data_IF_944444004611
#
_entry.id   IF_944444004611
#
_cell.length_a   1.000
_cell.length_b   1.000
_cell.length_c   1.000
_cell.angle_alpha   90.00
_cell.angle_beta   90.00
_cell.angle_gamma   90.00
#
_symmetry.space_group_name_H-M   'P 1'
#
loop_
_entity.id
_entity.type
_entity.pdbx_description
1 polymer ?
#
# COMPACT_ATOMS: atom_id res chain seq x y z
N UNK A 1 20.24 -23.55 -22.22
CA UNK A 1 18.83 -22.83 -22.84
C UNK A 1 19.45 -22.68 -24.44
N UNK A 2 18.17 -23.06 -24.89
CA UNK A 2 18.45 -22.88 -26.54
C UNK A 2 18.06 -21.25 -26.81
N UNK A 3 18.83 -21.18 -28.19
CA UNK A 3 19.14 -19.98 -28.99
C UNK A 3 17.89 -19.31 -29.31
N UNK A 4 17.16 -19.98 -29.43
CA UNK A 4 15.36 -19.58 -29.30
C UNK A 4 14.81 -18.52 -28.68
N UNK A 5 15.13 -18.75 -27.42
CA UNK A 5 14.60 -17.75 -26.31
C UNK A 5 15.21 -16.73 -26.45
N UNK A 6 16.63 -16.41 -26.87
CA UNK A 6 17.60 -15.27 -26.87
C UNK A 6 16.89 -14.30 -28.16
N UNK A 7 16.34 -14.95 -28.93
CA UNK A 7 15.88 -13.82 -30.29
C UNK A 7 14.09 -13.66 -29.76
N UNK A 8 13.30 -14.40 -28.92
CA UNK A 8 12.53 -13.66 -28.37
C UNK A 8 12.24 -12.48 -27.42
N UNK A 9 13.48 -12.51 -26.95
CA UNK A 9 13.95 -11.01 -25.60
C UNK A 9 13.71 -9.77 -26.52
N UNK A 10 13.43 -9.60 -27.50
CA UNK A 10 13.19 -8.46 -28.06
C UNK A 10 11.89 -7.86 -28.62
N UNK A 11 10.85 -9.15 -28.93
CA UNK A 11 9.85 -9.21 -28.86
C UNK A 11 8.89 -9.76 -28.09
N UNK A 12 8.88 -9.47 -27.02
CA UNK A 12 8.09 -10.33 -26.09
C UNK A 12 8.13 -11.95 -25.86
N UNK A 13 7.20 -12.12 -25.43
CA UNK A 13 6.90 -13.72 -24.84
C UNK A 13 5.40 -14.25 -25.14
N UNK A 14 4.83 -15.08 -26.14
CA UNK A 14 3.97 -15.95 -26.77
C UNK A 14 2.71 -16.50 -25.19
N UNK A 15 2.17 -16.34 -24.52
CA UNK A 15 1.28 -16.50 -23.31
C UNK A 15 0.00 -17.11 -23.75
N UNK A 16 -0.74 -17.73 -23.09
CA UNK A 16 -2.00 -18.14 -23.08
C UNK A 16 -3.06 -17.53 -21.68
N UNK A 17 -3.06 -16.51 -21.92
CA UNK A 17 -4.48 -15.46 -20.71
C UNK A 17 -5.60 -16.39 -20.34
N UNK A 18 -5.80 -17.35 -21.08
CA UNK A 18 -7.30 -17.75 -20.57
C UNK A 18 -6.94 -18.90 -19.39
N UNK A 19 -6.48 -19.88 -19.35
CA UNK A 19 -5.68 -20.34 -18.28
C UNK A 19 -5.16 -19.52 -17.21
N UNK A 20 -5.63 -20.25 -15.83
CA UNK A 20 -5.96 -19.50 -15.01
C UNK A 20 -6.61 -18.63 -14.26
N UNK A 21 -6.48 -17.89 -13.08
CA UNK A 21 -7.49 -16.97 -12.96
C UNK A 21 -7.28 -15.50 -13.03
N UNK A 22 -8.24 -14.69 -13.42
CA UNK A 22 -8.19 -13.21 -13.45
C UNK A 22 -8.13 -12.70 -11.75
N UNK A 23 -7.21 -11.98 -11.73
CA UNK A 23 -6.98 -11.02 -10.38
C UNK A 23 -7.45 -9.07 -10.98
N UNK A 24 -8.08 -8.43 -10.51
CA UNK A 24 -8.22 -7.19 -10.34
C UNK A 24 -7.48 -6.74 -9.34
N UNK A 25 -6.65 -6.86 -7.92
CA UNK A 25 -6.34 -6.27 -7.27
C UNK A 25 -5.14 -5.02 -7.54
N UNK A 26 -4.19 -5.53 -8.64
CA UNK A 26 -3.28 -4.38 -8.75
C UNK A 26 -4.15 -3.27 -9.84
N UNK A 27 -5.55 -3.43 -10.81
CA UNK A 27 -5.99 -2.52 -11.60
C UNK A 27 -6.97 -1.68 -10.33
N UNK A 28 -7.27 -2.47 -9.54
CA UNK A 28 -7.96 -1.50 -8.82
C UNK A 28 -7.02 -0.62 -7.86
N UNK A 29 -6.03 -0.95 -7.21
CA UNK A 29 -5.13 -0.07 -6.83
C UNK A 29 -4.73 0.82 -8.14
N UNK A 30 -4.61 0.43 -9.18
CA UNK A 30 -3.82 1.58 -10.37
C UNK A 30 -5.24 2.39 -10.75
N UNK A 31 -6.61 2.21 -11.27
CA UNK A 31 -8.07 2.95 -10.72
C UNK A 31 -7.92 4.12 -10.28
N UNK A 32 -7.40 3.93 -8.85
CA UNK A 32 -7.81 4.74 -8.02
C UNK A 32 -6.58 5.56 -7.01
N UNK A 33 -5.83 5.58 -7.55
CA UNK A 33 -4.53 6.23 -7.69
C UNK A 33 -4.59 7.43 -8.44
N UNK A 34 -4.50 8.70 -7.83
CA UNK A 34 -4.39 9.96 -9.02
C UNK A 34 -2.55 9.89 -9.69
N UNK A 35 -2.11 10.69 -9.91
CA UNK A 35 -0.51 10.90 -10.66
C UNK A 35 -0.22 11.28 -9.58
N UNK A 36 -0.21 11.68 -8.72
CA UNK A 36 0.69 12.48 -7.49
C UNK A 36 0.92 11.13 -6.26
N UNK A 37 -0.28 10.18 -6.29
CA UNK A 37 0.49 8.72 -5.79
C UNK A 37 1.18 7.68 -6.46
N UNK A 38 1.56 7.87 -7.48
CA UNK A 38 1.91 6.76 -8.46
C UNK A 38 3.33 7.64 -8.44
N UNK A 39 4.44 6.38 -8.56
CA UNK A 39 5.61 6.57 -8.39
C UNK A 39 6.89 5.50 -9.74
N UNK A 40 7.45 6.36 -9.67
CA UNK A 40 8.10 5.64 -11.50
C UNK A 40 9.57 4.67 -10.92
N UNK A 41 9.67 4.29 -9.78
CA UNK A 41 11.23 3.85 -8.89
C UNK A 41 10.23 3.65 -7.82
N UNK A 42 11.38 2.37 -6.93
CA UNK A 42 11.45 2.06 -5.75
C UNK A 42 12.19 3.11 -4.77
N UNK A 43 12.63 4.02 -5.68
CA UNK A 43 13.55 4.79 -4.67
C UNK A 43 12.95 6.28 -4.77
N UNK A 44 12.34 6.96 -5.81
CA UNK A 44 11.14 7.66 -5.32
C UNK A 44 9.73 7.76 -4.27
N UNK A 45 9.54 6.31 -4.38
CA UNK A 45 8.45 5.66 -3.80
C UNK A 45 8.98 6.36 -2.05
N UNK A 46 10.06 5.23 -1.89
CA UNK A 46 10.63 5.15 -0.66
C UNK A 46 11.27 6.73 -0.35
N UNK A 47 11.71 7.76 -0.95
CA UNK A 47 12.30 8.92 -0.67
C UNK A 47 10.60 9.80 -0.16
N UNK A 48 9.27 9.55 -0.62
CA UNK A 48 8.19 10.15 -0.66
C UNK A 48 8.05 9.52 1.21
N UNK A 49 7.84 8.33 0.82
CA UNK A 49 7.57 7.83 2.13
C UNK A 49 8.38 8.27 3.62
N UNK A 50 9.69 8.12 3.52
CA UNK A 50 10.24 8.80 4.39
C UNK A 50 10.20 9.82 4.90
N UNK A 51 10.31 10.77 4.08
CA UNK A 51 10.17 11.99 4.07
C UNK A 51 9.20 12.34 4.76
N UNK A 52 7.73 11.70 4.61
CA UNK A 52 6.55 11.83 5.42
C UNK A 52 6.91 11.52 6.66
N UNK A 53 7.35 10.36 6.88
CA UNK A 53 8.01 9.66 8.07
C UNK A 53 8.90 10.79 8.92
N UNK A 54 9.59 11.28 8.25
CA UNK A 54 10.81 12.51 9.06
C UNK A 54 10.19 13.68 9.70
N UNK A 55 8.97 14.07 8.91
CA UNK A 55 8.00 15.24 9.56
C UNK A 55 7.08 14.60 10.72
N UNK A 56 6.45 13.63 10.90
CA UNK A 56 5.63 12.71 11.69
C UNK A 56 5.80 12.45 13.00
N UNK A 57 5.46 13.06 14.14
CA UNK A 57 5.01 12.97 15.17
C UNK A 57 4.27 12.21 15.96
N UNK A 58 4.62 10.59 16.91
CA UNK A 58 3.78 9.85 17.10
C UNK A 58 3.67 10.29 18.75
N UNK A 59 2.71 10.13 19.74
CA UNK A 59 2.48 10.55 20.79
C UNK A 59 1.43 9.63 21.45
N UNK A 60 1.72 8.97 22.56
CA UNK A 60 0.52 8.35 23.11
C UNK A 60 0.24 9.18 24.69
N UNK A 61 -1.58 9.43 24.14
CA UNK A 61 -1.68 10.19 25.48
C UNK A 61 -3.33 9.43 25.70
N UNK A 62 -4.02 10.16 27.15
CA UNK A 62 -4.84 10.08 27.62
C UNK A 62 -6.07 10.43 26.77
N UNK A 63 -7.23 9.28 25.75
CA UNK A 63 -8.24 10.08 25.14
C UNK A 63 -9.11 11.39 26.14
N UNK A 64 -9.41 11.31 27.24
CA UNK A 64 -9.93 12.00 27.96
C UNK A 64 -9.54 13.56 28.37
N UNK A 65 -7.89 13.47 28.06
CA UNK A 65 -7.17 14.52 28.08
C UNK A 65 -7.31 15.19 26.22
N UNK A 66 -7.54 14.58 25.49
CA UNK A 66 -7.60 15.28 24.36
C UNK A 66 -8.72 16.26 24.28
N UNK A 67 -8.76 17.48 23.89
CA UNK A 67 -9.93 18.57 24.17
C UNK A 67 -9.91 18.58 22.30
N UNK A 68 -11.89 18.90 22.29
CA UNK A 68 -12.28 19.06 20.63
C UNK A 68 -12.62 20.51 20.93
N UNK A 69 -12.11 21.24 20.04
CA UNK A 69 -12.15 22.60 19.84
C UNK A 69 -13.02 22.99 19.07
N UNK A 70 -14.55 24.01 18.53
CA UNK A 70 -14.80 24.44 17.67
C UNK A 70 -15.34 25.52 18.26
N UNK A 71 -15.62 26.44 16.78
CA UNK A 71 -16.04 28.02 17.08
C UNK A 71 -17.45 27.96 16.94
N UNK A 72 -18.20 28.46 17.25
CA UNK A 72 -19.48 29.36 16.45
C UNK A 72 -19.51 29.97 15.61
N UNK A 73 -18.06 30.98 15.59
CA UNK A 73 -17.74 32.19 14.28
C UNK A 73 -17.08 31.20 12.92
N UNK A 74 -16.80 29.86 13.41
CA UNK A 74 -16.21 29.27 12.25
C UNK A 74 -17.18 27.74 12.12
N UNK A 75 -18.69 27.90 11.70
CA UNK A 75 -19.26 26.26 11.64
C UNK A 75 -18.50 25.04 10.89
N UNK A 76 -17.98 25.34 10.30
CA UNK A 76 -16.66 24.42 9.42
C UNK A 76 -15.05 24.09 9.68
N UNK A 77 -14.92 24.58 10.53
CA UNK A 77 -13.70 24.05 11.29
C UNK A 77 -13.68 23.55 12.83
N UNK A 78 -13.05 22.34 12.91
CA UNK A 78 -12.94 21.95 14.01
C UNK A 78 -11.19 21.37 14.30
N UNK A 79 -10.43 21.77 15.82
CA UNK A 79 -9.24 21.42 15.77
C UNK A 79 -9.21 20.58 16.81
N UNK A 80 -8.20 19.99 17.54
CA UNK A 80 -7.90 19.03 18.40
C UNK A 80 -7.11 19.87 19.12
N UNK A 81 -6.94 19.70 21.11
CA UNK A 81 -5.72 19.99 21.61
C UNK A 81 -5.22 19.09 22.25
N UNK A 82 -4.09 18.57 22.17
CA UNK A 82 -3.83 17.15 22.20
C UNK A 82 -2.35 17.54 23.66
N UNK A 83 -2.32 16.46 24.14
CA UNK A 83 -1.60 16.82 25.58
C UNK A 83 0.17 16.72 24.87
N UNK A 84 0.93 17.75 24.98
CA UNK A 84 2.31 17.92 24.65
C UNK A 84 2.55 18.05 22.94
N UNK A 85 1.27 18.81 22.35
CA UNK A 85 0.93 19.87 20.86
C UNK A 85 0.92 21.02 21.55
N UNK A 86 1.32 21.93 21.38
CA UNK A 86 1.38 23.57 21.89
C UNK A 86 -0.01 24.09 20.88
N UNK A 87 0.46 23.98 19.59
CA UNK A 87 -0.37 23.74 18.07
C UNK A 87 -1.78 23.52 18.02
N UNK A 88 -2.80 23.87 17.75
CA UNK A 88 -4.16 23.70 17.62
C UNK A 88 -4.30 22.65 16.30
N UNK A 89 -4.46 21.34 16.41
CA UNK A 89 -4.14 20.20 15.73
C UNK A 89 -5.55 20.16 14.45
N UNK A 90 -5.39 19.87 13.32
CA UNK A 90 -6.51 19.53 12.32
C UNK A 90 -6.88 18.44 12.24
N UNK A 91 -7.59 17.60 12.37
CA UNK A 91 -8.21 16.72 11.92
C UNK A 91 -8.30 16.32 10.58
N UNK A 92 -7.48 14.77 9.99
CA UNK A 92 -8.05 14.45 8.30
C UNK A 92 -9.43 14.29 8.13
N UNK A 93 -9.97 13.79 7.00
CA UNK A 93 -11.19 12.83 7.07
C UNK A 93 -10.77 11.79 7.55
N UNK A 94 -9.47 11.05 7.62
CA UNK A 94 -9.66 9.65 7.90
C UNK A 94 -9.75 9.65 9.53
N UNK A 95 -8.56 10.96 9.82
CA UNK A 95 -8.04 10.46 11.79
C UNK A 95 -9.64 10.90 12.35
N UNK A 96 -10.56 12.11 11.58
CA UNK A 96 -12.03 12.01 12.61
C UNK A 96 -12.59 11.00 12.22
N UNK A 97 -13.03 9.87 11.03
CA UNK A 97 -13.42 8.92 10.83
C UNK A 97 -12.79 7.83 12.57
N UNK A 98 -11.86 7.98 12.63
CA UNK A 98 -10.75 7.09 13.41
C UNK A 98 -11.22 7.51 14.83
N UNK A 99 -11.48 8.77 15.14
CA UNK A 99 -11.60 9.41 16.51
C UNK A 99 -13.52 8.59 16.12
N UNK A 100 -13.99 8.99 15.45
CA UNK A 100 -15.67 9.13 15.87
C UNK A 100 -15.87 7.29 16.36
N UNK A 101 -14.54 6.61 15.42
CA UNK A 101 -14.92 5.37 15.99
C UNK A 101 -14.39 4.56 17.31
N UNK A 102 -13.46 5.28 17.63
CA UNK A 102 -12.51 4.95 18.87
C UNK A 102 -14.20 4.79 20.07
N UNK A 103 -14.96 6.35 19.71
CA UNK A 103 -16.01 6.41 20.45
C UNK A 103 -17.40 5.78 20.32
N UNK A 104 -17.47 4.85 19.05
CA UNK A 104 -18.74 4.28 18.80
C UNK A 104 -19.27 5.06 18.33
N UNK A 105 -18.95 6.76 17.55
CA UNK A 105 -20.29 7.08 17.01
C UNK A 105 -20.06 7.13 15.64
N UNK A 106 -21.17 7.82 15.05
CA UNK A 106 -21.56 7.67 13.83
C UNK A 106 -20.98 8.61 12.67
N UNK A 107 -19.52 8.50 12.33
CA UNK A 107 -18.89 9.48 11.48
C UNK A 107 -19.15 9.86 10.52
N UNK A 108 -20.37 9.71 10.13
CA UNK A 108 -20.97 9.79 8.26
C UNK A 108 -22.00 11.37 8.91
N UNK A 109 -23.08 10.69 9.94
CA UNK A 109 -23.78 11.62 10.31
C UNK A 109 -22.96 12.80 11.29
N UNK A 110 -21.79 12.78 12.11
CA UNK A 110 -20.87 13.93 12.40
C UNK A 110 -20.43 14.98 11.68
N UNK A 111 -20.12 14.17 10.08
CA UNK A 111 -19.80 15.31 9.16
C UNK A 111 -20.59 15.71 8.73
N UNK A 112 -22.02 15.74 8.53
CA UNK A 112 -22.56 16.53 8.17
C UNK A 112 -23.28 17.84 9.35
N UNK A 113 -22.91 17.80 10.66
CA UNK A 113 -23.08 18.36 11.72
C UNK A 113 -22.26 19.64 11.48
N UNK A 114 -22.26 20.84 11.96
CA UNK A 114 -21.57 21.89 12.45
C UNK A 114 -20.74 22.07 13.34
N UNK A 115 -19.47 22.05 13.00
CA UNK A 115 -18.10 21.80 13.48
C UNK A 115 -18.38 21.88 15.35
N UNK A 116 -19.03 22.59 15.69
CA UNK A 116 -19.55 22.68 16.95
C UNK A 116 -20.36 21.53 17.56
N UNK A 117 -21.32 21.29 17.16
CA UNK A 117 -21.93 20.00 16.90
C UNK A 117 -21.24 18.69 17.06
N UNK A 118 -20.35 18.79 16.19
CA UNK A 118 -19.69 17.58 16.08
C UNK A 118 -19.14 17.72 17.14
N UNK A 119 -18.29 18.88 17.41
CA UNK A 119 -17.31 18.85 18.44
C UNK A 119 -17.50 18.44 19.86
N UNK A 120 -19.01 19.11 20.55
CA UNK A 120 -19.26 18.59 21.64
C UNK A 120 -19.87 17.16 21.73
N UNK A 121 -20.37 16.29 20.21
CA UNK A 121 -20.96 14.93 20.44
C UNK A 121 -19.33 14.17 20.64
N UNK A 122 -18.06 14.73 19.83
CA UNK A 122 -17.04 13.81 20.09
C UNK A 122 -16.19 13.87 21.19
N UNK A 123 -16.34 15.13 22.02
CA UNK A 123 -15.51 15.57 23.51
C UNK A 123 -16.64 14.74 24.42
N UNK A 124 -17.80 14.39 24.15
CA UNK A 124 -18.23 13.31 25.55
C UNK A 124 -17.84 12.07 25.34
N UNK A 125 -17.81 11.70 23.83
CA UNK A 125 -16.77 10.20 23.58
C UNK A 125 -15.80 9.76 24.21
N UNK A 126 -14.84 11.04 24.00
CA UNK A 126 -13.33 10.84 24.48
C UNK A 126 -13.51 10.77 25.98
N UNK A 127 -14.42 11.76 26.84
CA UNK A 127 -14.31 11.60 28.25
C UNK A 127 -15.00 10.18 28.54
N UNK A 128 -15.57 9.47 27.89
CA UNK A 128 -16.11 8.54 28.41
C UNK A 128 -15.55 6.74 28.12
N UNK A 129 -14.39 7.08 27.28
CA UNK A 129 -13.53 6.03 26.49
C UNK A 129 -12.78 5.02 26.92
N UNK A 130 -13.28 3.99 27.53
CA UNK A 130 -13.03 2.81 27.79
C UNK A 130 -10.95 2.42 28.13
N UNK A 131 -10.82 2.25 27.12
CA UNK A 131 -9.17 1.84 26.70
C UNK A 131 -8.57 2.90 27.25
N UNK A 132 -8.63 4.24 27.57
CA UNK A 132 -8.02 5.49 28.66
C UNK A 132 -6.74 5.75 27.32
N UNK A 133 -5.82 5.08 26.50
CA UNK A 133 -5.01 5.65 26.10
C UNK A 133 -5.23 5.24 24.49
N UNK A 134 -4.40 6.78 23.97
CA UNK A 134 -4.18 6.45 21.93
C UNK A 134 -3.10 6.86 21.67
N UNK A 135 -3.29 6.76 20.63
CA UNK A 135 -1.63 6.52 19.70
C UNK A 135 -1.82 7.83 18.59
N UNK A 136 -1.62 8.75 18.60
CA UNK A 136 -1.57 10.02 17.60
C UNK A 136 -0.49 10.04 16.64
N UNK A 137 -1.04 10.06 15.23
CA UNK A 137 0.45 10.79 14.43
C UNK A 137 -0.50 11.51 14.16
N UNK A 138 0.89 12.83 14.23
CA UNK A 138 0.61 14.03 13.60
C UNK A 138 1.86 14.40 11.71
N UNK A 139 1.46 15.09 11.89
CA UNK A 139 2.78 15.80 10.69
C UNK A 139 2.19 17.22 10.61
N UNK A 140 3.52 17.94 10.08
CA UNK A 140 3.56 19.60 10.13
C UNK A 140 3.85 19.52 8.25
N UNK A 141 3.20 20.39 7.82
CA UNK A 141 2.88 20.94 6.64
C UNK A 141 2.27 22.33 6.73
N UNK A 142 2.48 23.31 6.88
CA UNK A 142 1.99 24.66 6.95
C UNK A 142 1.12 24.79 8.31
N UNK A 143 0.63 23.62 8.45
CA UNK A 143 -0.18 23.25 9.84
C UNK A 143 -0.34 22.40 10.81
N UNK A 144 -0.14 21.54 11.73
CA UNK A 144 -0.14 20.56 12.08
C UNK A 144 -1.31 19.45 11.80
N UNK A 145 -1.39 18.19 11.01
CA UNK A 145 -2.41 17.86 10.80
C UNK A 145 -2.07 16.43 11.60
N UNK A 146 -3.42 15.68 12.22
CA UNK A 146 -3.48 14.58 12.80
C UNK A 146 -4.26 13.74 11.75
N UNK A 147 -2.73 13.03 11.23
CA UNK A 147 -3.17 11.54 10.15
C UNK A 147 -3.67 10.56 10.76
N UNK A 148 -3.41 10.10 12.21
CA UNK A 148 -4.28 8.96 12.68
C UNK A 148 -4.28 9.31 14.11
N UNK A 149 -5.67 8.46 14.70
CA UNK A 149 -5.76 8.05 16.40
C UNK A 149 -5.61 6.16 15.72
N UNK A 150 -5.10 5.99 16.83
CA UNK A 150 -5.13 4.80 16.90
C UNK A 150 -5.34 3.88 17.99
N UNK A 151 -5.33 3.08 18.60
CA UNK A 151 -5.38 2.19 19.82
C UNK A 151 -4.43 1.68 20.64
N UNK A 152 -3.87 1.82 21.61
CA UNK A 152 -2.18 2.16 22.46
C UNK A 152 -1.58 0.66 21.77
N UNK A 153 -2.36 -0.51 21.80
CA UNK A 153 -1.72 -1.68 20.97
C UNK A 153 -1.08 -1.46 19.78
N UNK A 154 -1.58 -0.33 18.87
CA UNK A 154 -1.47 -0.20 17.39
C UNK A 154 0.34 -0.47 17.47
N UNK A 155 0.73 -1.54 16.52
CA UNK A 155 2.43 -1.36 16.15
C UNK A 155 2.63 -0.84 15.01
N UNK A 156 2.77 0.53 14.80
CA UNK A 156 3.07 0.92 13.67
C UNK A 156 4.23 0.89 12.77
N UNK A 157 4.13 0.13 11.62
CA UNK A 157 5.51 -0.10 10.09
C UNK A 157 4.96 0.96 9.37
N UNK A 158 6.12 1.72 9.87
CA UNK A 158 6.29 2.91 8.83
C UNK A 158 5.91 2.54 6.98
N UNK A 159 5.92 3.14 6.25
CA UNK A 159 5.27 3.14 4.59
C UNK A 159 7.10 2.18 4.09
N UNK A 160 7.75 3.35 4.61
CA UNK A 160 9.23 3.53 3.77
C UNK A 160 9.98 2.47 4.20
N UNK A 161 9.54 1.83 5.41
CA UNK A 161 10.17 0.63 6.10
C UNK A 161 9.84 -0.76 5.20
N UNK A 162 8.34 -0.62 4.69
CA UNK A 162 8.33 -1.92 3.99
C UNK A 162 8.87 -1.79 2.87
N UNK A 163 8.57 -0.27 1.91
CA UNK A 163 9.40 -0.21 0.72
C UNK A 163 11.05 -0.18 0.42
N UNK A 164 11.41 0.42 1.42
CA UNK A 164 13.10 -0.31 1.93
C UNK A 164 13.39 -1.72 1.93
N UNK A 165 12.40 -2.65 2.59
CA UNK A 165 12.82 -3.96 2.49
C UNK A 165 12.98 -4.84 1.09
N UNK A 166 11.69 -4.10 0.15
CA UNK A 166 11.40 -4.47 -0.68
C UNK A 166 12.65 -4.03 -1.61
N UNK A 167 13.26 -2.51 -1.39
CA UNK A 167 14.60 -2.56 -2.39
C UNK A 167 15.91 -3.04 -2.81
N UNK A 168 15.56 -3.48 -1.04
CA UNK A 168 16.94 -4.51 -1.10
C UNK A 168 16.81 -6.00 -1.45
N UNK A 169 15.75 -6.29 -2.28
CA UNK A 169 15.38 -7.43 -3.36
C UNK A 169 15.36 -6.90 -4.66
N UNK A 170 14.62 -5.90 -4.68
CA UNK A 170 14.12 -5.72 -6.09
C UNK A 170 15.40 -4.62 -6.65
N UNK A 171 15.97 -3.85 -6.19
CA UNK A 171 16.66 -2.68 -6.26
C UNK A 171 15.73 -1.99 -6.45
N UNK A 172 15.66 -0.75 -7.45
CA UNK A 172 15.00 0.54 -8.15
C UNK A 172 13.76 -0.07 -8.19
N UNK A 173 13.56 -1.18 -9.17
CA UNK A 173 12.22 -2.02 -9.93
C UNK A 173 11.79 -1.54 -11.19
N UNK A 174 12.96 -0.97 -11.55
CA UNK A 174 13.14 -0.33 -12.78
C UNK A 174 13.92 -1.57 -13.57
N UNK A 175 14.22 -2.80 -13.40
CA UNK A 175 14.68 -3.59 -14.54
C UNK A 175 16.32 -3.68 -13.76
N UNK A 176 17.26 -3.09 -13.09
CA UNK A 176 18.23 -3.15 -12.29
C UNK A 176 18.42 -4.77 -11.83
N UNK A 177 17.40 -5.17 -11.44
CA UNK A 177 17.74 -6.71 -11.03
C UNK A 177 16.13 -7.24 -11.83
N UNK A 178 16.25 -8.81 -11.43
CA UNK A 178 15.06 -9.45 -12.33
C UNK A 178 13.74 -8.68 -11.60
N UNK A 179 13.32 -8.20 -10.61
CA UNK A 179 12.15 -7.54 -10.28
C UNK A 179 11.73 -6.23 -10.42
N UNK A 180 11.18 -6.12 -11.40
CA UNK A 180 10.61 -4.76 -12.03
C UNK A 180 8.90 -4.50 -12.09
N UNK A 181 8.66 -3.25 -12.49
CA UNK A 181 7.46 -2.23 -12.37
C UNK A 181 7.24 -3.42 -13.91
N UNK A 182 5.61 -4.29 -13.83
CA UNK A 182 5.20 -4.98 -15.01
C UNK A 182 5.19 -4.25 -16.82
N UNK A 183 5.54 -4.96 -17.10
CA UNK A 183 5.58 -5.17 -18.89
C UNK A 183 3.74 -5.37 -18.98
N UNK A 184 3.74 -5.46 -20.14
CA UNK A 184 1.87 -5.50 -20.77
C UNK A 184 1.86 -6.78 -22.17
N UNK A 185 0.73 -7.20 -21.68
CA UNK A 185 -0.39 -7.81 -23.03
C UNK A 185 -0.59 -7.34 -23.79
N UNK A 186 0.35 -7.60 -24.94
CA UNK A 186 -0.33 -7.26 -26.65
C UNK A 186 -1.14 -8.66 -26.89
N UNK A 187 -2.63 -7.69 -26.68
CA UNK A 187 -3.63 -8.94 -27.21
C UNK A 187 -3.85 -9.30 -28.75
N UNK A 188 -3.28 -8.43 -29.46
CA UNK A 188 -2.83 -8.34 -30.92
C UNK A 188 -2.54 -10.09 -31.61
N UNK A 189 -1.16 -9.58 -30.67
CA UNK A 189 -0.31 -10.74 -30.84
C UNK A 189 -0.28 -12.23 -29.69
N UNK A 190 -1.38 -11.87 -28.76
CA UNK A 190 -1.29 -12.53 -27.45
C UNK A 190 0.41 -12.77 -26.80
N UNK A 191 1.23 -12.08 -26.34
CA UNK A 191 2.52 -11.59 -26.16
C UNK A 191 2.66 -10.96 -25.14
N UNK A 192 3.43 -11.27 -24.13
CA UNK A 192 3.50 -10.26 -22.76
C UNK A 192 5.03 -9.74 -23.44
N UNK A 193 4.56 -8.23 -23.50
CA UNK A 193 5.96 -7.86 -23.67
C UNK A 193 6.58 -6.95 -22.37
N UNK A 194 7.85 -7.30 -21.75
CA UNK A 194 8.13 -7.07 -20.74
C UNK A 194 8.77 -5.71 -21.00
N UNK A 195 9.38 -5.31 -22.00
CA UNK A 195 10.11 -4.03 -22.56
C UNK A 195 9.37 -2.92 -22.35
N UNK A 196 8.41 -2.24 -21.47
CA UNK A 196 7.57 -1.16 -21.43
C UNK A 196 8.24 -0.27 -20.71
N UNK A 197 8.24 1.08 -21.48
CA UNK A 197 8.22 2.23 -20.45
C UNK A 197 7.52 2.54 -19.27
N UNK A 198 8.38 2.96 -17.81
CA UNK A 198 7.42 3.10 -16.74
C UNK A 198 7.07 4.87 -16.40
N UNK A 199 5.88 5.23 -16.62
CA UNK A 199 5.03 6.37 -16.73
C UNK A 199 4.00 5.79 -15.87
N UNK A 200 3.05 7.27 -15.30
CA UNK A 200 2.35 7.63 -14.57
C UNK A 200 1.08 6.61 -15.08
N UNK A 201 1.01 5.89 -16.37
CA UNK A 201 -0.14 5.08 -16.62
C UNK A 201 -0.09 3.75 -16.45
N UNK A 202 1.42 3.45 -16.55
CA UNK A 202 2.03 2.15 -16.69
C UNK A 202 2.33 1.13 -15.05
N UNK A 203 3.34 2.44 -14.14
CA UNK A 203 3.55 1.83 -12.85
C UNK A 203 2.68 1.16 -12.39
N UNK A 204 3.36 0.66 -11.15
CA UNK A 204 2.17 -0.43 -10.41
C UNK A 204 2.78 0.14 -8.51
N UNK A 205 3.61 1.00 -8.71
CA UNK A 205 4.18 1.53 -7.45
C UNK A 205 3.43 2.87 -6.95
N UNK A 206 2.66 2.87 -5.60
CA UNK A 206 2.04 3.29 -5.27
C UNK A 206 1.77 3.99 -3.78
N UNK A 207 1.73 5.22 -3.37
CA UNK A 207 1.32 5.53 -1.95
C UNK A 207 0.72 6.99 -1.64
N UNK A 208 -0.29 6.83 -1.13
CA UNK A 208 -1.41 7.89 -0.95
C UNK A 208 -1.31 8.34 0.59
N UNK A 209 -1.53 9.20 1.42
CA UNK A 209 -1.83 9.96 2.46
C UNK A 209 -1.67 8.59 3.59
N UNK A 210 -2.67 7.40 2.88
CA UNK A 210 -3.33 6.52 3.89
C UNK A 210 -2.37 5.14 3.69
N UNK A 211 -1.93 4.93 2.62
CA UNK A 211 -1.26 3.64 2.39
C UNK A 211 -0.12 3.34 1.43
N UNK A 212 0.28 1.98 1.17
CA UNK A 212 1.41 2.35 0.07
C UNK A 212 0.71 0.59 -0.31
N UNK A 213 1.25 0.55 -1.36
CA UNK A 213 1.04 -0.80 -1.95
C UNK A 213 2.23 -0.37 -3.33
N UNK A 214 2.61 -1.64 -3.44
CA UNK A 214 3.72 -1.90 -4.79
C UNK A 214 3.17 -3.48 -5.47
N UNK A 215 3.65 -3.57 -6.60
CA UNK A 215 3.33 -5.00 -7.04
C UNK A 215 4.84 -4.95 -8.30
N UNK A 216 5.30 -6.28 -8.32
CA UNK A 216 6.79 -6.40 -9.04
C UNK A 216 6.42 -7.74 -10.03
N UNK A 217 7.52 -7.72 -10.96
CA UNK A 217 7.09 -9.05 -11.73
C UNK A 217 9.40 -9.11 -12.15
N UNK A 218 9.07 -10.56 -12.39
CA UNK A 218 10.56 -11.15 -13.02
C UNK A 218 9.52 -11.60 -14.56
N UNK A 219 9.47 -10.52 -15.25
CA UNK A 219 8.79 -11.20 -16.68
C UNK A 219 10.00 -11.14 -17.53
N UNK A 220 11.01 -11.10 -17.52
CA UNK A 220 11.95 -11.22 -18.22
C UNK A 220 12.66 -12.97 -18.37
N UNK A 221 12.78 -13.32 -17.12
CA UNK A 221 12.97 -15.04 -17.21
C UNK A 221 11.79 -15.91 -16.87
N UNK A 222 10.85 -16.18 -17.89
CA UNK A 222 9.87 -17.07 -18.14
C UNK A 222 10.52 -18.33 -17.29
N UNK A 223 9.02 -19.08 -16.90
CA UNK A 223 9.47 -20.04 -16.23
C UNK A 223 8.22 -21.31 -17.44
N UNK A 224 9.11 -22.17 -18.05
CA UNK A 224 7.74 -23.03 -18.67
C UNK A 224 7.96 -24.28 -17.72
N UNK A 225 6.21 -24.10 -18.01
CA UNK A 225 5.75 -25.56 -16.92
C UNK A 225 4.58 -26.17 -17.82
N UNK A 226 4.94 -26.70 -18.83
CA UNK A 226 4.39 -28.12 -19.87
C UNK A 226 3.95 -27.36 -20.88
N UNK A 227 3.26 -27.89 -21.72
CA UNK A 227 2.87 -27.58 -23.16
C UNK A 227 1.22 -26.98 -23.33
N UNK A 228 1.17 -26.02 -23.97
CA UNK A 228 -0.47 -25.71 -24.46
C UNK A 228 -0.78 -26.91 -25.90
N UNK A 229 -2.20 -27.35 -26.15
CA UNK A 229 -2.65 -28.03 -26.64
C UNK A 229 -1.96 -27.90 -28.60
N UNK A 230 -1.58 -26.53 -28.73
CA UNK A 230 -0.80 -26.37 -30.22
C UNK A 230 0.44 -26.61 -30.15
N UNK A 231 1.27 -27.02 -28.53
CA UNK A 231 2.73 -27.68 -28.68
C UNK A 231 3.73 -26.49 -28.44
N UNK A 232 3.24 -25.56 -27.99
CA UNK A 232 3.69 -24.09 -27.32
C UNK A 232 4.39 -24.50 -26.41
N UNK A 233 5.04 -24.04 -25.86
CA UNK A 233 5.64 -23.64 -23.95
C UNK A 233 4.77 -22.85 -23.25
N UNK A 234 4.03 -23.60 -22.27
CA UNK A 234 3.60 -22.47 -21.46
C UNK A 234 3.94 -22.02 -20.56
N UNK A 235 4.10 -20.77 -20.79
CA UNK A 235 4.87 -19.50 -20.00
C UNK A 235 4.59 -18.89 -18.68
N UNK A 236 4.61 -18.77 -17.54
CA UNK A 236 4.64 -18.53 -16.64
C UNK A 236 5.49 -17.00 -15.79
N UNK A 237 5.74 -16.68 -15.29
CA UNK A 237 6.24 -15.45 -14.56
C UNK A 237 5.89 -15.26 -12.60
N UNK A 238 7.01 -14.99 -12.77
CA UNK A 238 6.91 -14.58 -11.22
C UNK A 238 6.50 -13.06 -10.70
N UNK A 239 5.27 -12.77 -9.80
CA UNK A 239 5.00 -11.91 -9.67
C UNK A 239 5.05 -11.96 -7.65
N UNK A 240 5.16 -11.05 -7.52
CA UNK A 240 4.60 -10.88 -5.91
C UNK A 240 3.85 -9.10 -5.88
N UNK A 241 3.15 -8.54 -4.76
CA UNK A 241 2.89 -7.56 -4.38
C UNK A 241 2.62 -7.23 -2.56
N UNK A 242 2.72 -5.98 -2.44
CA UNK A 242 3.31 -6.07 -0.82
C UNK A 242 2.16 -4.43 -0.33
N UNK A 243 1.38 -4.34 0.23
CA UNK A 243 1.02 -3.35 1.24
C UNK A 243 0.94 -3.12 2.23
N UNK A 244 0.96 -1.83 2.89
CA UNK A 244 1.18 -1.78 4.35
C UNK A 244 0.29 -0.32 4.75
N UNK A 245 -0.46 0.23 5.46
CA UNK A 245 -1.07 1.56 6.10
C UNK A 245 -0.10 1.53 7.41
N UNK A 246 1.04 2.58 7.59
CA UNK A 246 1.69 3.16 8.98
C UNK A 246 0.63 3.92 9.91
N UNK A 247 -1.46 4.29 9.34
CA UNK A 247 -2.19 5.08 9.81
C UNK A 247 -3.72 3.76 10.00
N UNK A 248 -3.32 2.77 9.31
CA UNK A 248 -4.35 1.91 9.96
C UNK A 248 -5.56 1.64 9.02
N UNK A 249 -5.32 2.34 7.56
CA UNK A 249 -6.06 1.69 6.75
C UNK A 249 -6.43 0.66 6.27
N UNK A 250 -5.40 -0.23 6.19
CA UNK A 250 -4.72 -1.48 5.45
C UNK A 250 -3.91 -2.45 6.89
N UNK A 251 -4.03 -3.58 6.73
CA UNK A 251 -2.93 -4.41 7.24
C UNK A 251 -1.54 -4.03 6.61
N UNK A 252 -0.58 -4.42 6.95
CA UNK A 252 0.39 -4.77 6.64
C UNK A 252 0.60 -6.35 5.51
N UNK A 253 0.69 -6.58 4.58
CA UNK A 253 0.79 -7.95 3.81
C UNK A 253 1.72 -8.17 2.44
N UNK A 254 1.87 -9.35 1.99
CA UNK A 254 2.91 -10.06 0.77
C UNK A 254 1.82 -10.69 0.49
N UNK A 255 1.90 -10.78 -1.01
CA UNK A 255 0.99 -11.87 -1.54
C UNK A 255 2.15 -12.10 -2.95
N UNK A 256 2.24 -14.09 -3.35
CA UNK A 256 3.45 -13.88 -4.39
C UNK A 256 2.68 -15.03 -5.30
N UNK A 257 2.65 -15.57 -6.41
CA UNK A 257 2.25 -15.97 -7.63
C UNK A 257 2.93 -16.06 -8.54
N UNK A 258 2.57 -16.92 -9.08
CA UNK A 258 2.68 -17.03 -10.91
C UNK A 258 1.53 -16.44 -11.36
N UNK A 259 2.20 -15.94 -12.59
CA UNK A 259 1.05 -15.29 -13.67
C UNK A 259 1.54 -15.56 -15.13
N UNK A 260 0.73 -15.36 -16.12
CA UNK A 260 1.23 -15.54 -17.59
C UNK A 260 1.02 -13.93 -18.16
N UNK A 261 0.59 -13.08 -17.35
CA UNK A 261 0.84 -11.74 -17.94
C UNK A 261 0.24 -10.62 -17.22
N UNK A 262 0.18 -9.39 -17.52
CA UNK A 262 -0.27 -8.12 -16.89
C UNK A 262 -0.97 -7.18 -18.06
N UNK A 263 -2.12 -6.92 -18.48
CA UNK A 263 -3.17 -5.79 -19.30
C UNK A 263 -2.94 -4.61 -19.18
N UNK A 264 -3.10 -3.82 -19.72
CA UNK A 264 -3.03 -2.50 -19.74
C UNK A 264 -3.05 -1.52 -18.57
N UNK A 265 -4.27 -2.10 -18.21
CA UNK A 265 -5.06 -1.76 -16.68
C UNK A 265 -5.02 -2.51 -15.64
N UNK A 266 -3.66 -3.28 -15.64
CA UNK A 266 -3.03 -3.68 -14.50
C UNK A 266 -3.76 -5.00 -13.93
N UNK A 267 -5.01 -5.38 -14.96
CA UNK A 267 -5.46 -6.46 -14.66
C UNK A 267 -4.42 -7.85 -14.69
N UNK A 268 -4.53 -8.62 -13.76
CA UNK A 268 -3.44 -10.11 -13.69
C UNK A 268 -4.17 -10.80 -14.37
N UNK A 269 -3.41 -11.39 -15.07
CA UNK A 269 -3.90 -12.61 -16.23
C UNK A 269 -3.44 -14.16 -15.94
N UNK A 270 -3.64 -15.36 -16.08
CA UNK A 270 -3.65 -16.21 -15.61
C UNK A 270 -2.84 -16.66 -14.19
N UNK A 271 -3.47 -16.40 -13.59
CA UNK A 271 -2.66 -16.23 -11.48
C UNK A 271 -2.74 -17.34 -11.37
N UNK A 272 -1.67 -17.85 -10.40
CA UNK A 272 -1.75 -19.44 -10.15
C UNK A 272 -0.94 -19.45 -9.10
N UNK A 273 -0.88 -20.45 -8.12
CA UNK A 273 -0.09 -20.71 -7.08
C UNK A 273 -0.09 -19.22 -6.17
N UNK A 274 -1.51 -19.16 -5.44
CA UNK A 274 -1.55 -17.90 -4.77
C UNK A 274 -1.23 -17.92 -3.39
N UNK A 275 -0.11 -17.45 -3.08
CA UNK A 275 -0.17 -17.43 -1.66
C UNK A 275 0.25 -16.07 -1.18
N UNK A 276 -0.40 -15.74 0.39
CA UNK A 276 -0.75 -14.29 0.80
C UNK A 276 -0.51 -14.12 2.53
N UNK A 277 0.39 -13.47 3.01
CA UNK A 277 0.60 -13.70 4.46
C UNK A 277 0.26 -12.10 4.66
N UNK A 278 -0.89 -11.82 5.62
CA UNK A 278 -1.06 -11.00 6.16
C UNK A 278 -0.71 -10.39 7.94
N UNK A 279 0.25 -9.46 8.35
CA UNK A 279 0.21 -8.93 9.59
C UNK A 279 -0.70 -8.37 9.88
N UNK A 280 -1.51 -8.04 10.92
CA UNK A 280 -1.86 -6.63 11.71
C UNK A 280 -0.87 -6.07 12.24
N UNK A 281 -1.14 -5.06 12.58
CA UNK A 281 -0.45 -3.69 13.20
C UNK A 281 -1.34 -4.05 14.57
N UNK A 282 0.11 -4.61 15.07
CA UNK A 282 0.32 -4.69 16.86
C UNK A 282 1.33 -4.96 17.32
N UNK A 283 1.81 -4.13 18.77
CA UNK A 283 3.18 -3.57 19.44
C UNK A 283 4.67 -4.67 18.87
N UNK A 284 4.41 -6.19 18.08
CA UNK A 284 5.02 -6.68 17.68
C UNK A 284 5.16 -7.23 16.15
N UNK A 285 4.56 -6.56 15.46
CA UNK A 285 4.20 -6.64 14.33
C UNK A 285 5.61 -6.43 13.39
N UNK A 286 6.37 -5.40 13.49
CA UNK A 286 7.63 -5.30 13.29
C UNK A 286 8.23 -6.33 12.96
N UNK A 287 8.73 -7.00 14.33
CA UNK A 287 9.81 -8.04 14.70
C UNK A 287 9.06 -9.48 13.79
N UNK A 288 7.45 -9.39 13.84
CA UNK A 288 6.91 -11.05 12.89
C UNK A 288 7.14 -10.52 11.48
N UNK A 289 7.36 -9.13 11.27
CA UNK A 289 7.16 -9.05 9.44
C UNK A 289 8.97 -9.29 9.18
N UNK A 290 9.53 -8.49 9.83
CA UNK A 290 10.93 -9.33 9.22
C UNK A 290 11.29 -10.74 9.24
N UNK A 291 10.85 -11.22 10.58
CA UNK A 291 10.95 -13.25 10.91
C UNK A 291 9.98 -14.05 9.47
N UNK A 292 9.01 -12.99 9.15
CA UNK A 292 7.96 -14.11 8.21
C UNK A 292 7.88 -13.75 6.59
N UNK A 293 7.87 -12.50 5.91
CA UNK A 293 8.07 -11.91 5.41
C UNK A 293 9.28 -11.81 4.33
N UNK A 294 10.56 -11.76 4.90
CA UNK A 294 11.82 -11.63 4.37
C UNK A 294 12.49 -13.21 3.76
N UNK A 295 12.00 -14.16 4.49
CA UNK A 295 12.34 -15.10 4.18
C UNK A 295 11.46 -16.03 3.01
N UNK A 296 9.87 -15.64 3.02
CA UNK A 296 9.09 -15.62 2.35
C UNK A 296 9.55 -14.95 0.83
N UNK A 297 9.82 -14.29 0.52
CA UNK A 297 10.26 -13.67 -0.37
C UNK A 297 12.04 -13.39 -0.86
N UNK A 298 12.54 -14.18 -0.04
CA UNK A 298 14.02 -14.93 -0.55
C UNK A 298 13.26 -15.79 -1.42
N UNK A 299 12.91 -16.83 -0.81
CA UNK A 299 12.38 -18.41 -1.18
C UNK A 299 11.76 -18.35 -2.31
N UNK A 300 11.10 -17.06 -2.76
CA UNK A 300 10.13 -17.00 -4.11
C UNK A 300 11.01 -16.23 -5.21
N UNK A 301 11.69 -15.55 -4.58
CA UNK A 301 12.70 -15.30 -5.41
C UNK A 301 13.86 -16.40 -5.80
N UNK A 302 14.34 -17.19 -4.71
CA UNK A 302 15.01 -18.16 -5.42
C UNK A 302 14.69 -19.51 -6.12
N UNK A 303 13.58 -19.86 -5.86
CA UNK A 303 12.78 -20.62 -6.44
C UNK A 303 12.75 -20.88 -7.90
N UNK A 304 13.37 -22.08 -8.16
CA UNK A 304 13.59 -22.53 -9.40
C UNK A 304 12.52 -23.32 -9.99
#
# INVERSE_FOLDING_TARGET
MSASILSSARTGFRIDPSRGERSARVSSEWFSRPDDERYLSLSDLHAATLARADRATARTVESRAIRVEASRDNVERLTLTVPGQHEPIAPTHWSFGQMCSLVSAPSSYLRDLPAPLAAINLQHGLLSHRAELVKTLETEDGRVELRAVTGPDYGRIWDHELVGAVRKIAGDGTGDTNWKVPGVIDWATMTHNPYVDITKETTTLYASDRDVFLFLVDDTHPIEAGRLPNGDPDLYFRGFYAWNSEVGSKSLGIASFYLRGVCQNRMLWGVENFEQITIRHSKFAASRFVHQATPALRNFATAS
#
